data_IF_636165545325
#
_entry.id   IF_636165545325
#
_cell.length_a   1.000
_cell.length_b   1.000
_cell.length_c   1.000
_cell.angle_alpha   90.00
_cell.angle_beta   90.00
_cell.angle_gamma   90.00
#
_symmetry.space_group_name_H-M   'P 1'
#
loop_
_entity.id
_entity.type
_entity.pdbx_description
1 polymer ?
#
# COMPACT_ATOMS: atom_id res chain seq x y z
N UNK A 1 -44.14 -65.63 -31.56
CA UNK A 1 -44.27 -65.09 -30.39
C UNK A 1 -43.17 -64.17 -29.82
N UNK A 2 -43.34 -62.98 -29.38
CA UNK A 2 -42.25 -61.90 -28.64
C UNK A 2 -41.83 -62.47 -27.60
N UNK A 3 -40.86 -62.34 -26.98
CA UNK A 3 -39.75 -61.68 -26.05
C UNK A 3 -39.40 -60.70 -25.22
N UNK A 4 -39.94 -60.47 -24.32
CA UNK A 4 -38.85 -59.20 -23.54
C UNK A 4 -38.17 -58.03 -24.05
N UNK A 5 -38.37 -56.99 -23.37
CA UNK A 5 -37.84 -55.74 -22.64
C UNK A 5 -36.69 -55.32 -22.78
N UNK A 6 -36.39 -54.41 -23.67
CA UNK A 6 -35.04 -53.27 -23.40
C UNK A 6 -35.27 -52.27 -23.12
N UNK A 7 -34.65 -51.57 -22.01
CA UNK A 7 -34.83 -50.68 -21.33
C UNK A 7 -34.25 -49.20 -22.52
N UNK A 8 -34.93 -48.63 -22.53
CA UNK A 8 -34.41 -47.30 -23.27
C UNK A 8 -33.71 -46.37 -22.43
N UNK A 9 -32.28 -46.34 -22.28
CA UNK A 9 -31.72 -45.45 -21.41
C UNK A 9 -31.13 -44.46 -22.67
N UNK A 10 -32.33 -43.09 -22.61
CA UNK A 10 -31.80 -41.85 -22.95
C UNK A 10 -30.75 -41.29 -22.01
N UNK A 11 -29.73 -40.96 -22.58
CA UNK A 11 -27.92 -40.75 -22.57
C UNK A 11 -28.28 -38.94 -22.85
N UNK A 12 -28.49 -38.23 -21.50
CA UNK A 12 -28.44 -36.97 -21.78
C UNK A 12 -27.47 -36.62 -22.16
N UNK A 13 -26.80 -36.06 -22.36
CA UNK A 13 -25.16 -35.38 -22.40
C UNK A 13 -25.34 -34.24 -22.00
N UNK A 14 -24.80 -34.26 -20.38
CA UNK A 14 -24.25 -33.00 -19.67
C UNK A 14 -22.66 -32.61 -19.49
N UNK A 15 -22.91 -31.81 -20.38
CA UNK A 15 -20.95 -31.36 -20.55
C UNK A 15 -20.82 -30.14 -19.74
N UNK A 16 -20.81 -30.25 -18.50
CA UNK A 16 -20.50 -29.25 -17.91
C UNK A 16 -18.26 -29.27 -17.29
N UNK A 17 -18.43 -28.64 -18.22
CA UNK A 17 -16.47 -28.58 -18.11
C UNK A 17 -15.99 -28.42 -16.56
N UNK A 18 -14.80 -29.34 -15.99
CA UNK A 18 -14.40 -30.04 -14.75
C UNK A 18 -13.28 -27.96 -14.52
N UNK A 19 -13.94 -27.82 -12.94
CA UNK A 19 -13.39 -26.48 -12.89
C UNK A 19 -12.16 -27.37 -11.80
N UNK A 20 -11.47 -27.09 -13.11
CA UNK A 20 -9.64 -27.48 -12.29
C UNK A 20 -9.51 -26.45 -10.67
N UNK A 21 -8.95 -26.97 -9.79
CA UNK A 21 -8.54 -26.73 -8.30
C UNK A 21 -7.82 -25.52 -9.02
N UNK A 22 -7.74 -23.76 -8.72
CA UNK A 22 -6.57 -22.65 -8.96
C UNK A 22 -6.05 -22.93 -7.75
N UNK A 23 -4.81 -24.24 -8.92
CA UNK A 23 -3.87 -23.72 -8.27
C UNK A 23 -2.68 -22.79 -8.23
N UNK A 24 -2.13 -22.09 -6.91
CA UNK A 24 -1.26 -20.76 -7.39
C UNK A 24 -0.18 -20.76 -8.53
N UNK A 25 -0.91 -19.85 -9.61
CA UNK A 25 0.16 -19.30 -10.55
C UNK A 25 1.26 -18.95 -9.85
N UNK A 26 2.63 -19.01 -9.97
CA UNK A 26 3.45 -18.41 -9.79
C UNK A 26 3.43 -17.10 -10.63
N UNK A 27 3.43 -15.86 -9.84
CA UNK A 27 3.50 -14.51 -10.24
C UNK A 27 4.66 -14.20 -10.77
N UNK A 28 5.07 -14.15 -11.99
CA UNK A 28 6.00 -13.89 -12.60
C UNK A 28 5.76 -12.34 -12.42
N UNK A 29 6.65 -11.75 -11.02
CA UNK A 29 6.70 -10.05 -11.80
C UNK A 29 7.23 -9.41 -12.35
N UNK A 30 6.15 -8.93 -13.08
CA UNK A 30 7.03 -7.70 -13.92
C UNK A 30 8.15 -7.09 -13.52
N UNK A 31 9.27 -6.90 -13.90
CA UNK A 31 10.43 -6.29 -13.16
C UNK A 31 10.53 -5.04 -12.98
N UNK A 32 9.40 -4.25 -13.57
CA UNK A 32 9.28 -2.69 -13.69
C UNK A 32 7.85 -2.03 -12.31
N UNK A 33 7.36 -2.70 -12.37
CA UNK A 33 6.41 -1.81 -11.50
C UNK A 33 6.79 -2.06 -10.10
N UNK A 34 6.43 -1.12 -9.08
CA UNK A 34 6.77 -1.47 -7.58
C UNK A 34 5.65 -2.15 -7.04
N UNK A 35 5.84 -2.89 -5.98
CA UNK A 35 5.04 -3.89 -5.30
C UNK A 35 4.09 -3.10 -4.94
N UNK A 36 2.76 -3.01 -4.55
CA UNK A 36 1.31 -2.58 -4.05
C UNK A 36 1.80 -1.75 -2.80
N UNK A 37 1.68 -1.05 -2.29
CA UNK A 37 2.06 -0.02 -1.29
C UNK A 37 3.41 0.33 -1.54
N UNK A 38 4.11 0.23 -2.32
CA UNK A 38 5.52 0.78 -2.49
C UNK A 38 5.06 2.33 -3.88
N UNK A 39 5.63 3.35 -3.58
CA UNK A 39 5.74 4.74 -4.52
C UNK A 39 6.92 5.00 -5.08
N UNK A 40 6.63 5.91 -6.53
CA UNK A 40 8.44 6.23 -6.65
C UNK A 40 8.09 7.80 -6.54
N UNK A 41 9.83 8.24 -6.75
CA UNK A 41 9.86 9.75 -6.61
C UNK A 41 8.45 10.19 -8.07
N UNK A 42 7.85 11.49 -7.69
CA UNK A 42 6.80 12.04 -8.44
C UNK A 42 5.31 11.30 -8.16
N UNK A 43 5.57 10.45 -7.27
CA UNK A 43 3.80 9.96 -7.05
C UNK A 43 3.58 11.07 -6.38
N UNK A 44 1.61 11.48 -6.97
CA UNK A 44 1.00 12.53 -6.21
C UNK A 44 -0.03 11.49 -5.72
N UNK A 45 -0.82 11.96 -4.27
CA UNK A 45 -1.66 11.56 -3.80
C UNK A 45 -2.98 12.05 -3.42
N UNK A 46 -3.91 11.74 -4.38
CA UNK A 46 -4.66 12.11 -4.45
C UNK A 46 -5.97 12.20 -3.28
N UNK A 47 -7.11 13.57 -3.10
CA UNK A 47 -7.72 13.27 -1.89
C UNK A 47 -8.88 12.10 -1.86
N UNK A 48 -8.55 11.83 -0.74
CA UNK A 48 -9.55 10.62 -0.42
C UNK A 48 -9.29 9.04 -1.33
N UNK A 49 -8.46 9.42 -2.07
CA UNK A 49 -7.99 7.84 -2.57
C UNK A 49 -7.51 7.41 -1.75
N UNK A 50 -7.68 6.04 -1.66
CA UNK A 50 -7.20 5.09 -0.32
C UNK A 50 -5.91 4.12 -1.37
N UNK A 51 -4.75 4.28 -0.55
CA UNK A 51 -3.18 3.68 -0.79
C UNK A 51 -2.99 2.65 -0.07
N UNK A 52 -3.32 1.30 -0.42
CA UNK A 52 -3.18 0.69 0.83
C UNK A 52 -1.80 -0.34 1.12
N UNK A 53 -1.28 -0.38 1.92
CA UNK A 53 -0.04 -2.13 2.04
C UNK A 53 -0.46 -2.58 1.30
N UNK A 54 0.70 -4.05 0.93
CA UNK A 54 0.42 -5.04 0.12
C UNK A 54 -0.67 -6.30 0.58
N UNK A 55 -1.01 -6.05 2.07
CA UNK A 55 -1.53 -7.04 2.92
C UNK A 55 -2.79 -6.31 2.96
N UNK A 56 -2.90 -5.60 2.52
CA UNK A 56 -4.66 -4.34 2.51
C UNK A 56 -4.70 -4.42 3.95
N UNK A 57 -3.44 -4.37 5.25
CA UNK A 57 -3.89 -4.08 6.50
C UNK A 57 -3.45 -2.44 6.82
N UNK A 58 -3.20 -1.98 5.95
CA UNK A 58 -3.16 -0.40 6.36
C UNK A 58 -3.50 0.69 5.07
N UNK A 59 -3.51 1.55 5.02
CA UNK A 59 -3.47 2.50 3.77
C UNK A 59 -3.22 3.95 4.32
N UNK A 60 -2.75 4.39 3.32
CA UNK A 60 -2.62 5.94 3.35
C UNK A 60 -3.56 6.77 2.56
N UNK A 61 -3.92 7.80 2.84
CA UNK A 61 -5.01 8.58 2.52
C UNK A 61 -4.67 9.67 2.65
N UNK A 62 -4.84 10.77 1.44
CA UNK A 62 -4.42 12.64 1.55
C UNK A 62 -5.94 12.85 1.95
N UNK A 63 -6.50 13.20 2.85
CA UNK A 63 -8.41 13.96 2.82
C UNK A 63 -8.30 14.92 2.89
N UNK A 64 -9.86 14.92 2.18
CA UNK A 64 -10.28 16.57 2.00
C UNK A 64 -10.26 17.35 2.63
N UNK A 65 -10.01 17.33 3.67
CA UNK A 65 -9.55 18.29 5.15
C UNK A 65 -8.23 18.79 5.14
N UNK A 66 -8.02 18.72 4.25
CA UNK A 66 -6.23 18.38 4.24
C UNK A 66 -5.30 17.84 5.03
N UNK A 67 -5.39 17.24 5.86
CA UNK A 67 -4.89 16.08 6.47
C UNK A 67 -4.32 14.73 5.71
N UNK A 68 -2.95 14.23 6.11
CA UNK A 68 -2.39 12.35 5.37
C UNK A 68 -2.23 11.83 6.48
N UNK A 69 -3.00 10.96 6.49
CA UNK A 69 -3.32 10.06 7.33
C UNK A 69 -2.84 8.38 7.20
N UNK A 70 -2.74 7.87 8.23
CA UNK A 70 -2.72 6.35 7.69
C UNK A 70 -3.10 5.66 8.87
N UNK A 71 -3.81 4.81 7.89
CA UNK A 71 -4.90 4.21 8.64
C UNK A 71 -4.54 2.67 8.70
N UNK A 72 -5.24 1.79 10.12
CA UNK A 72 -5.26 0.86 10.47
C UNK A 72 -6.33 0.38 10.26
N UNK A 73 -6.90 -1.35 9.04
CA UNK A 73 -7.94 -1.85 9.13
C UNK A 73 -8.44 -2.60 10.03
N UNK A 74 -9.29 -2.54 10.99
CA UNK A 74 -10.03 -3.19 12.04
C UNK A 74 -10.73 -3.85 11.77
N UNK A 75 -11.68 -3.55 10.35
CA UNK A 75 -12.60 -4.76 10.18
C UNK A 75 -13.02 -4.25 8.76
N UNK A 76 -14.27 -5.17 8.16
CA UNK A 76 -15.17 -4.61 7.18
C UNK A 76 -15.79 -2.87 7.16
N UNK A 77 -15.00 -1.75 6.76
CA UNK A 77 -15.48 -0.88 6.45
C UNK A 77 -15.00 -0.04 7.96
N UNK A 78 -14.56 -0.36 8.57
CA UNK A 78 -13.67 -0.04 9.92
C UNK A 78 -12.45 -0.04 9.87
N UNK A 79 -11.81 1.03 10.33
CA UNK A 79 -10.31 1.83 10.24
C UNK A 79 -10.33 2.58 11.72
N UNK A 80 -8.88 2.49 11.89
CA UNK A 80 -8.17 3.63 12.98
C UNK A 80 -6.51 4.62 12.69
N UNK A 81 -7.20 5.47 12.76
CA UNK A 81 -6.38 6.44 12.52
C UNK A 81 -4.72 5.81 13.13
N UNK A 82 -3.31 5.75 13.07
CA UNK A 82 -2.27 5.37 13.44
C UNK A 82 -1.07 6.29 13.41
N UNK A 83 -1.28 7.23 12.33
CA UNK A 83 -0.80 8.14 12.33
C UNK A 83 -1.11 9.34 11.18
N UNK A 84 -0.78 10.91 11.21
CA UNK A 84 -1.12 11.88 10.83
C UNK A 84 -0.16 12.71 10.56
N UNK A 85 -0.18 14.29 9.66
CA UNK A 85 0.33 15.05 9.35
C UNK A 85 0.09 16.09 10.46
N UNK A 86 -1.51 16.46 11.10
CA UNK A 86 -1.47 17.39 11.49
C UNK A 86 -2.15 18.87 10.96
N UNK A 87 -2.02 18.44 9.51
CA UNK A 87 -2.63 19.57 8.87
C UNK A 87 -4.39 19.73 8.36
N UNK A 88 -4.73 19.30 9.09
CA UNK A 88 -6.55 18.79 8.98
C UNK A 88 -6.71 20.32 9.23
N UNK A 89 -7.82 21.31 8.47
CA UNK A 89 -8.23 22.61 8.21
C UNK A 89 -7.32 23.10 7.22
N UNK A 90 -6.21 22.85 6.88
CA UNK A 90 -5.32 23.47 5.62
C UNK A 90 -6.03 23.50 3.94
N UNK A 91 -6.00 24.16 3.41
CA UNK A 91 -6.41 24.08 2.39
C UNK A 91 -5.14 23.78 1.51
N UNK A 92 -4.77 22.55 1.99
CA UNK A 92 -3.73 21.54 0.68
C UNK A 92 -4.53 21.24 -0.17
N UNK A 93 -3.47 21.55 -1.59
CA UNK A 93 -3.65 21.08 -2.90
C UNK A 93 -2.96 19.74 -3.26
N UNK A 94 -2.31 19.60 -2.77
CA UNK A 94 -1.26 18.45 -3.28
C UNK A 94 -0.32 17.91 -2.73
N UNK A 95 -0.99 16.53 -2.33
CA UNK A 95 0.90 15.83 -1.64
C UNK A 95 0.88 14.96 -2.52
N UNK A 96 2.97 15.09 -2.21
CA UNK A 96 3.92 14.52 -3.42
C UNK A 96 4.93 13.92 -2.77
N UNK A 97 5.46 12.63 -3.26
CA UNK A 97 6.28 12.53 -3.05
C UNK A 97 6.86 12.58 -3.99
N UNK A 98 8.18 13.24 -3.88
CA UNK A 98 9.30 14.45 -4.83
C UNK A 98 10.50 13.30 -5.13
N UNK A 99 10.86 13.47 -6.28
CA UNK A 99 11.87 12.67 -6.95
C UNK A 99 13.34 13.05 -6.35
N UNK A 100 13.27 14.10 -5.58
CA UNK A 100 14.45 14.32 -4.15
C UNK A 100 13.97 13.16 -2.90
N UNK A 101 13.25 12.66 -2.66
CA UNK A 101 12.77 11.34 -1.71
C UNK A 101 12.50 12.58 -0.13
N UNK A 102 11.96 13.49 -0.43
CA UNK A 102 10.74 14.44 0.35
C UNK A 102 9.28 14.33 0.43
N UNK A 103 8.85 13.84 1.06
CA UNK A 103 7.15 13.94 1.12
C UNK A 103 6.68 14.98 1.47
N UNK A 104 6.12 15.84 0.71
CA UNK A 104 5.30 17.39 0.73
C UNK A 104 3.68 17.57 0.65
N UNK A 105 3.40 18.08 1.30
CA UNK A 105 2.35 18.75 1.03
C UNK A 105 2.24 20.12 0.74
N UNK A 106 1.75 20.97 -0.39
CA UNK A 106 1.80 22.17 -0.61
C UNK A 106 0.21 22.60 -0.60
N UNK A 107 0.38 23.59 -0.31
CA UNK A 107 -1.41 24.70 -0.34
C UNK A 107 -1.37 25.08 -1.81
N UNK A 108 -2.57 26.06 -1.60
CA UNK A 108 -2.76 26.70 -3.58
C UNK A 108 -1.78 27.56 -3.91
N UNK A 109 -1.02 28.43 -3.02
CA UNK A 109 -0.07 28.65 -3.48
C UNK A 109 1.37 28.65 -3.37
N UNK A 110 1.60 26.87 -3.52
CA UNK A 110 2.69 26.19 -3.76
C UNK A 110 3.88 26.13 -1.84
N UNK A 111 3.22 26.83 -1.12
CA UNK A 111 3.77 26.83 0.13
C UNK A 111 3.75 25.11 0.73
N UNK A 112 4.92 25.09 1.13
CA UNK A 112 4.96 23.79 2.28
C UNK A 112 4.05 23.79 3.21
N UNK A 113 3.31 22.81 3.82
CA UNK A 113 2.46 23.14 4.91
C UNK A 113 2.96 21.95 5.84
N UNK A 114 4.10 21.08 5.08
CA UNK A 114 4.22 19.69 6.22
C UNK A 114 5.01 19.59 5.31
N UNK A 115 6.43 19.08 5.81
CA UNK A 115 7.44 18.27 4.89
C UNK A 115 7.95 16.50 5.79
N UNK A 116 8.20 15.95 5.29
CA UNK A 116 9.12 14.09 5.91
C UNK A 116 10.27 14.73 6.79
N UNK A 117 10.97 15.64 6.01
CA UNK A 117 11.97 16.21 6.68
C UNK A 117 12.22 17.45 7.52
N UNK A 118 11.13 17.99 7.80
CA UNK A 118 10.99 19.00 8.87
C UNK A 118 10.46 18.25 9.95
N UNK A 119 9.24 17.60 9.37
CA UNK A 119 9.05 17.02 11.10
C UNK A 119 9.58 15.98 11.76
N UNK A 120 10.78 17.26 12.47
CA UNK A 120 12.06 17.18 13.62
C UNK A 120 11.19 16.12 14.64
N UNK A 121 10.76 15.44 14.76
CA UNK A 121 9.80 14.53 15.87
C UNK A 121 11.34 13.26 16.33
N UNK A 122 12.26 13.01 15.44
CA UNK A 122 12.86 11.72 15.38
C UNK A 122 14.85 12.83 15.24
N UNK A 123 15.33 13.40 15.90
CA UNK A 123 16.71 13.65 16.23
C UNK A 123 17.32 12.24 16.69
N UNK A 124 16.37 11.71 17.00
CA UNK A 124 17.14 9.94 17.61
C UNK A 124 17.41 9.28 16.62
N UNK A 125 18.52 9.31 16.07
CA UNK A 125 18.97 8.42 14.67
C UNK A 125 19.78 7.43 15.70
N UNK A 126 18.86 6.94 17.20
CA UNK A 126 19.26 6.11 17.97
C UNK A 126 18.60 4.83 17.63
N UNK A 127 17.97 4.95 16.81
CA UNK A 127 16.79 3.98 16.01
C UNK A 127 17.02 3.30 14.56
N UNK A 128 18.06 3.89 14.09
CA UNK A 128 18.69 2.98 12.82
C UNK A 128 19.31 1.32 13.26
N UNK A 129 18.41 0.78 14.26
CA UNK A 129 18.91 -0.58 14.16
C UNK A 129 18.58 -1.26 12.99
N UNK A 130 19.39 -1.24 11.81
CA UNK A 130 19.45 -1.79 10.50
C UNK A 130 18.46 -2.48 10.25
N UNK A 131 17.06 -1.68 10.12
CA UNK A 131 16.08 -2.09 9.50
C UNK A 131 15.89 -2.97 8.24
N UNK A 132 16.43 -4.13 8.37
CA UNK A 132 16.18 -4.29 7.04
C UNK A 132 15.12 -5.18 6.45
N UNK A 133 14.63 -4.95 5.83
CA UNK A 133 12.85 -5.19 5.61
C UNK A 133 12.63 -6.69 5.92
N UNK A 134 11.95 -7.56 6.64
CA UNK A 134 11.63 -8.71 6.71
C UNK A 134 11.07 -9.01 5.44
N UNK A 135 11.54 -9.40 5.00
CA UNK A 135 10.51 -10.21 3.47
C UNK A 135 10.49 -9.62 2.12
N UNK A 136 10.84 -8.04 1.82
CA UNK A 136 10.80 -7.29 0.72
C UNK A 136 12.06 -7.02 0.13
N UNK A 137 12.34 -7.39 -0.48
CA UNK A 137 13.66 -7.39 -1.43
C UNK A 137 13.56 -6.68 -2.98
N UNK A 138 13.21 -5.44 -2.28
CA UNK A 138 12.93 -3.92 -3.57
C UNK A 138 14.10 -3.34 -3.16
N UNK A 139 15.64 -3.21 -3.44
CA UNK A 139 16.78 -2.42 -3.28
C UNK A 139 16.32 -1.80 -5.07
N UNK A 140 15.14 -1.01 -5.24
CA UNK A 140 15.18 0.16 -6.22
C UNK A 140 16.59 1.43 -6.17
N UNK A 141 17.15 1.41 -7.26
CA UNK A 141 18.64 2.33 -7.00
C UNK A 141 17.83 4.09 -6.44
N UNK A 142 16.44 4.19 -6.32
CA UNK A 142 15.65 5.64 -5.76
C UNK A 142 15.12 5.60 -5.28
N UNK A 143 14.16 6.85 -5.05
CA UNK A 143 13.73 7.34 -3.75
C UNK A 143 12.72 6.69 -4.03
N UNK A 144 11.77 5.59 -2.51
CA UNK A 144 10.49 5.31 -2.27
C UNK A 144 10.12 5.28 -1.26
N UNK A 145 8.70 5.73 -1.37
CA UNK A 145 7.51 5.58 -0.07
C UNK A 145 6.92 4.47 -0.07
N UNK A 146 6.87 3.47 0.94
CA UNK A 146 6.62 1.90 1.69
C UNK A 146 5.53 2.35 2.66
N UNK A 147 4.49 1.88 2.57
CA UNK A 147 3.64 1.74 3.17
C UNK A 147 3.58 0.11 3.47
N UNK A 148 4.45 -0.37 4.71
CA UNK A 148 4.95 -1.59 4.63
C UNK A 148 3.86 -2.36 5.48
N UNK A 149 3.62 -3.67 5.56
CA UNK A 149 2.80 -4.62 6.23
C UNK A 149 2.53 -4.59 7.35
N UNK A 150 3.61 -3.65 8.40
CA UNK A 150 3.62 -3.57 9.64
C UNK A 150 3.13 -2.55 10.20
N UNK A 151 2.36 -1.26 9.14
CA UNK A 151 1.84 -0.36 9.22
C UNK A 151 2.87 0.76 9.26
N UNK A 152 4.40 0.19 8.96
CA UNK A 152 5.13 1.83 9.17
C UNK A 152 5.52 2.51 8.11
N UNK A 153 5.24 3.66 7.85
CA UNK A 153 5.25 4.28 6.36
C UNK A 153 6.51 5.01 6.28
N UNK A 154 7.36 4.31 4.97
CA UNK A 154 9.07 4.44 5.02
C UNK A 154 9.35 5.11 3.86
N UNK A 155 10.47 5.92 4.14
CA UNK A 155 10.83 6.50 2.83
C UNK A 155 12.46 6.23 3.22
N UNK A 156 12.61 5.54 1.78
CA UNK A 156 14.29 4.63 1.41
C UNK A 156 14.32 5.25 0.24
N UNK A 157 15.81 5.76 0.27
CA UNK A 157 16.85 6.38 -0.41
C UNK A 157 18.02 5.66 -0.83
N UNK A 158 17.88 5.33 -1.89
CA UNK A 158 19.06 3.80 -2.42
C UNK A 158 19.16 2.81 -1.08
N UNK A 159 17.92 2.01 -1.01
CA UNK A 159 17.76 0.92 -0.41
C UNK A 159 18.21 1.45 1.24
N UNK A 160 17.97 2.03 1.76
CA UNK A 160 18.07 3.05 3.28
C UNK A 160 17.26 3.52 3.87
N UNK A 161 16.55 2.92 5.02
CA UNK A 161 15.62 3.84 5.84
C UNK A 161 16.03 5.17 5.55
N UNK A 162 15.41 6.28 5.33
CA UNK A 162 15.71 8.05 5.70
C UNK A 162 14.72 8.17 6.64
N UNK A 163 13.28 8.15 6.78
CA UNK A 163 12.26 8.62 7.36
C UNK A 163 11.25 7.52 7.86
N UNK A 164 10.70 7.92 8.92
CA UNK A 164 9.48 6.73 8.83
C UNK A 164 8.05 7.46 9.95
N UNK A 165 6.97 6.71 9.56
CA UNK A 165 6.02 7.54 10.53
C UNK A 165 6.19 6.94 11.78
N UNK A 166 6.60 5.89 12.47
CA UNK A 166 7.26 5.64 13.61
C UNK A 166 5.73 4.44 13.92
N UNK A 167 5.07 3.92 12.81
CA UNK A 167 3.84 3.20 13.16
C UNK A 167 3.72 1.80 12.62
N UNK A 168 5.25 1.25 13.12
CA UNK A 168 5.37 -0.03 12.91
C UNK A 168 4.66 -0.75 13.98
N UNK A 169 3.94 -1.80 13.99
CA UNK A 169 3.19 -2.51 15.43
C UNK A 169 4.04 -2.44 16.56
N UNK A 170 3.73 -1.25 17.42
CA UNK A 170 3.49 -1.77 18.93
C UNK A 170 2.94 -2.43 19.32
N UNK A 171 3.23 -3.50 19.28
CA UNK A 171 2.63 -4.69 20.04
C UNK A 171 2.46 -4.94 21.27
#
# INVERSE_FOLDING_TARGET
MKTKNGILILLLLISVNTIAQQTTRPTIRVPNSLPRGSFAGGTTFNKDQKYYSEDNRYFLQMQSDGNLVVYKVTGPNKFKAIWYTHTNGKAIQKCIFQNDGNLVLYDYNGKAQWDAWTDQKNKDNAGLKKFLPRGDKFYASGNILTLQTDGNLVIYAGGIARWNAGTYEKN
#
